data_IF_260689929597
#
_entry.id   IF_260689929597
#
_cell.length_a   1.000
_cell.length_b   1.000
_cell.length_c   1.000
_cell.angle_alpha   90.00
_cell.angle_beta   90.00
_cell.angle_gamma   90.00
#
_symmetry.space_group_name_H-M   'P 1'
#
loop_
_entity.id
_entity.type
_entity.pdbx_description
1 polymer ?
#
# COMPACT_ATOMS: atom_id res chain seq x y z
N UNK A 1 1.65 -32.58 1.26
CA UNK A 1 0.13 -31.89 2.77
C UNK A 1 0.44 -30.79 3.09
N UNK A 2 0.17 -29.87 2.20
CA UNK A 2 0.83 -28.31 2.79
C UNK A 2 0.31 -27.91 4.22
N UNK A 3 1.43 -27.67 4.94
CA UNK A 3 0.55 -27.07 6.26
C UNK A 3 -0.21 -25.64 6.08
N UNK A 4 -0.99 -25.78 7.22
CA UNK A 4 -2.01 -24.34 7.18
C UNK A 4 -1.21 -23.01 7.06
N UNK A 5 0.15 -22.58 7.59
CA UNK A 5 0.98 -21.33 7.54
C UNK A 5 1.36 -21.40 6.16
N UNK A 6 1.88 -22.25 5.22
CA UNK A 6 1.52 -21.72 4.05
C UNK A 6 0.41 -20.73 3.02
N UNK A 7 -0.71 -21.24 3.39
CA UNK A 7 -1.83 -20.79 3.07
C UNK A 7 -1.82 -19.11 3.70
N UNK A 8 -1.26 -18.50 5.22
CA UNK A 8 -1.33 -17.33 5.51
C UNK A 8 -0.65 -15.94 4.73
N UNK A 9 0.63 -17.03 3.91
CA UNK A 9 1.73 -16.03 3.44
C UNK A 9 1.18 -15.34 2.08
N UNK A 10 0.02 -16.16 1.38
CA UNK A 10 -0.57 -15.97 -0.08
C UNK A 10 -2.44 -15.26 0.17
N UNK A 11 -2.71 -15.33 1.32
CA UNK A 11 -4.02 -14.82 1.30
C UNK A 11 -4.07 -13.57 0.40
N UNK A 12 -5.51 -13.54 -0.09
CA UNK A 12 -5.56 -11.96 -1.11
C UNK A 12 -6.04 -11.30 -0.11
N UNK A 13 -5.18 -9.99 -0.46
CA UNK A 13 -5.70 -8.63 -0.16
C UNK A 13 -7.05 -8.04 -0.59
N UNK A 14 -8.03 -8.11 0.35
CA UNK A 14 -9.60 -7.76 0.29
C UNK A 14 -9.67 -6.67 0.23
N UNK A 15 -9.94 -5.71 -1.06
CA UNK A 15 -10.01 -4.50 -0.81
C UNK A 15 -11.53 -4.02 -1.25
N UNK A 16 -12.09 -2.90 -1.16
CA UNK A 16 -13.70 -2.32 -1.76
C UNK A 16 -13.23 -0.75 -2.71
N UNK A 17 -13.77 -1.64 -3.30
CA UNK A 17 -13.91 -0.27 -4.46
C UNK A 17 -15.64 -0.14 -5.45
N UNK A 18 -15.83 1.13 -4.93
CA UNK A 18 -16.99 1.46 -5.80
C UNK A 18 -18.12 0.71 -5.32
N UNK A 19 -17.98 0.39 -3.81
CA UNK A 19 -19.03 -0.57 -2.90
C UNK A 19 -18.82 -2.31 -3.42
N UNK A 20 -17.64 -2.47 -4.22
CA UNK A 20 -17.46 -3.96 -4.78
C UNK A 20 -16.23 -4.59 -4.33
N UNK A 21 -16.18 -5.88 -3.54
CA UNK A 21 -14.92 -6.59 -3.04
C UNK A 21 -14.43 -7.21 -4.14
N UNK A 22 -12.89 -7.04 -3.97
CA UNK A 22 -12.01 -7.47 -4.53
C UNK A 22 -11.41 -8.26 -4.35
N UNK A 23 -10.41 -9.32 -5.14
CA UNK A 23 -9.35 -9.95 -4.59
C UNK A 23 -7.92 -9.60 -5.02
N UNK A 24 -7.04 -9.00 -4.47
CA UNK A 24 -5.54 -8.74 -4.94
C UNK A 24 -4.79 -9.47 -4.53
N UNK A 25 -4.06 -10.44 -5.26
CA UNK A 25 -3.14 -11.02 -4.45
C UNK A 25 -2.23 -10.36 -4.51
N UNK A 26 -1.14 -10.93 -2.92
CA UNK A 26 0.12 -10.27 -3.03
C UNK A 26 1.43 -10.57 -4.25
N UNK A 27 1.88 -9.54 -4.64
CA UNK A 27 3.22 -9.66 -5.51
C UNK A 27 4.06 -10.76 -4.97
N UNK A 28 4.60 -11.25 -6.42
CA UNK A 28 5.98 -12.17 -5.94
C UNK A 28 6.92 -11.28 -5.88
N UNK A 29 8.40 -11.39 -5.11
CA UNK A 29 9.43 -10.61 -4.66
C UNK A 29 9.63 -9.89 -5.99
N UNK A 30 9.81 -10.10 -7.28
CA UNK A 30 10.80 -9.83 -7.94
C UNK A 30 9.56 -8.28 -8.60
N UNK A 31 8.20 -9.02 -8.79
CA UNK A 31 7.18 -7.69 -8.92
C UNK A 31 7.13 -6.93 -7.60
N UNK A 32 7.10 -6.84 -6.71
CA UNK A 32 7.02 -6.17 -5.34
C UNK A 32 8.07 -5.18 -5.34
N UNK A 33 9.48 -5.72 -6.07
CA UNK A 33 10.36 -4.75 -5.69
C UNK A 33 10.10 -3.75 -6.82
N UNK A 34 9.96 -3.61 -8.06
CA UNK A 34 9.24 -2.83 -8.57
C UNK A 34 8.41 -1.56 -8.28
N UNK A 35 7.47 -2.62 -7.86
CA UNK A 35 6.38 -1.58 -6.91
C UNK A 35 6.78 -0.46 -6.02
N UNK A 36 7.91 -0.97 -5.33
CA UNK A 36 7.92 -0.34 -4.21
C UNK A 36 9.39 0.62 -4.60
N UNK A 37 10.16 0.52 -5.76
CA UNK A 37 10.98 1.28 -6.12
C UNK A 37 9.94 2.63 -6.70
N UNK A 38 8.92 2.43 -7.39
CA UNK A 38 7.83 3.80 -7.95
C UNK A 38 7.46 4.02 -6.86
N UNK A 39 6.96 3.27 -5.68
CA UNK A 39 6.59 4.29 -4.11
C UNK A 39 7.54 4.83 -3.82
N UNK A 40 8.96 4.50 -3.73
CA UNK A 40 10.07 4.95 -3.27
C UNK A 40 10.49 6.50 -4.23
N UNK A 41 10.08 6.60 -5.08
CA UNK A 41 10.47 7.78 -6.32
C UNK A 41 9.37 9.01 -6.26
N UNK A 42 8.05 8.41 -5.95
CA UNK A 42 6.90 9.20 -5.22
C UNK A 42 7.59 9.50 -3.68
N UNK A 43 7.65 9.14 -2.80
CA UNK A 43 8.06 9.70 -1.66
C UNK A 43 9.41 10.52 -1.74
N UNK A 44 10.32 10.06 -2.61
CA UNK A 44 11.17 10.73 -2.55
C UNK A 44 10.93 12.64 -3.37
N UNK A 45 9.95 12.36 -4.40
CA UNK A 45 9.20 13.48 -4.57
C UNK A 45 8.53 14.64 -3.51
N UNK A 46 8.23 14.01 -2.52
CA UNK A 46 7.24 14.56 -1.31
C UNK A 46 7.84 15.60 -1.15
N UNK A 47 9.07 16.00 -0.55
CA UNK A 47 10.20 17.24 -0.50
C UNK A 47 9.36 18.75 -1.03
N UNK A 48 8.94 18.33 -2.64
CA UNK A 48 8.89 19.75 -3.45
C UNK A 48 7.70 19.63 -3.12
N UNK A 49 6.71 18.75 -2.99
CA UNK A 49 5.35 18.98 -2.53
C UNK A 49 4.81 19.54 -1.41
N UNK A 50 5.79 18.86 -0.10
CA UNK A 50 5.46 19.14 1.46
C UNK A 50 6.74 18.77 2.11
N UNK A 51 7.16 19.94 2.97
CA UNK A 51 8.49 19.44 3.69
C UNK A 51 8.61 18.50 4.96
N UNK A 52 8.43 17.35 4.14
CA UNK A 52 8.38 15.90 5.19
C UNK A 52 9.59 14.51 4.51
N UNK A 53 10.21 14.32 5.74
CA UNK A 53 11.27 13.41 5.78
C UNK A 53 10.65 12.31 5.95
N UNK A 54 11.32 10.59 6.01
CA UNK A 54 10.75 9.11 5.80
C UNK A 54 11.72 8.68 6.90
N UNK A 55 12.44 9.42 7.41
CA UNK A 55 13.51 8.73 8.61
C UNK A 55 13.01 8.01 9.99
N UNK A 56 11.97 8.10 10.38
CA UNK A 56 11.31 7.45 11.18
C UNK A 56 9.54 7.05 10.93
N UNK A 57 9.34 5.95 11.38
CA UNK A 57 7.65 5.74 11.03
C UNK A 57 6.81 6.56 11.54
N UNK A 58 7.17 7.41 11.99
CA UNK A 58 6.01 8.50 11.89
C UNK A 58 6.19 9.40 11.39
N UNK A 59 7.32 10.10 10.72
CA UNK A 59 7.23 10.70 9.71
C UNK A 59 6.95 10.11 8.25
N UNK A 60 7.05 8.78 8.67
CA UNK A 60 6.73 8.10 7.51
C UNK A 60 5.51 7.92 6.98
N UNK A 61 4.95 8.08 8.02
CA UNK A 61 2.70 7.69 7.92
C UNK A 61 2.68 9.32 7.48
N UNK A 62 3.29 10.60 7.86
CA UNK A 62 3.15 11.78 7.51
C UNK A 62 3.47 11.93 6.15
N UNK A 63 4.06 11.28 5.73
CA UNK A 63 4.93 11.04 4.27
C UNK A 63 4.00 10.66 3.54
N UNK A 64 3.11 9.44 3.85
CA UNK A 64 2.01 9.10 3.14
C UNK A 64 1.01 9.77 3.21
N UNK A 65 0.58 9.74 4.14
CA UNK A 65 -0.59 11.11 4.50
C UNK A 65 -0.57 12.20 3.50
N UNK A 66 0.36 12.89 3.60
CA UNK A 66 0.96 13.42 2.34
C UNK A 66 1.09 13.53 1.11
N UNK A 67 1.06 12.34 0.97
CA UNK A 67 1.43 12.17 -0.91
C UNK A 67 -0.39 12.30 -1.04
N UNK A 68 -1.16 11.61 -0.14
CA UNK A 68 -2.50 11.04 -0.51
C UNK A 68 -3.33 12.74 -0.93
N UNK A 69 -3.33 13.63 0.35
CA UNK A 69 -3.42 14.19 -0.38
C UNK A 69 -2.69 15.84 -1.55
N UNK A 70 -1.43 15.36 -1.37
CA UNK A 70 -0.62 16.26 -2.60
C UNK A 70 -0.46 15.90 -4.27
N UNK A 71 -0.03 14.00 -3.98
CA UNK A 71 -0.58 13.23 -5.12
C UNK A 71 -1.79 11.90 -5.35
N UNK A 72 -2.85 12.80 -5.68
CA UNK A 72 -4.11 11.54 -5.34
C UNK A 72 -4.06 10.77 -6.51
N UNK A 73 -3.84 11.14 -7.55
CA UNK A 73 -3.56 10.23 -8.97
C UNK A 73 -2.82 8.98 -8.79
N UNK A 74 -1.78 9.67 -8.35
CA UNK A 74 0.05 8.48 -8.19
C UNK A 74 -0.62 7.70 -7.23
N UNK A 75 -1.48 8.14 -6.35
CA UNK A 75 -1.62 6.94 -5.09
C UNK A 75 -2.61 6.13 -5.98
N UNK A 76 -3.97 6.22 -6.62
CA UNK A 76 -4.63 5.59 -7.85
C UNK A 76 -3.66 4.67 -8.86
N UNK A 77 -2.66 5.46 -9.25
CA UNK A 77 -1.71 4.66 -10.25
C UNK A 77 -0.90 3.33 -9.77
N UNK A 78 -0.55 3.64 -8.50
CA UNK A 78 -0.07 2.79 -7.44
C UNK A 78 -0.90 1.23 -7.14
N UNK A 79 -1.98 1.76 -6.95
CA UNK A 79 -3.35 1.05 -6.70
C UNK A 79 -3.13 -0.07 -7.81
N UNK A 80 -3.36 0.62 -8.90
CA UNK A 80 -3.46 -0.46 -10.25
C UNK A 80 -2.52 -1.04 -10.73
N UNK A 81 -1.33 -0.31 -10.41
CA UNK A 81 0.60 -1.40 -10.48
C UNK A 81 0.35 -2.08 -10.08
N UNK A 82 -0.58 -2.13 -8.42
CA UNK A 82 -0.31 -3.13 -7.69
C UNK A 82 -0.55 -4.50 -7.88
N UNK A 83 -1.91 -3.69 -8.43
CA UNK A 83 -3.48 -4.48 -8.88
C UNK A 83 -3.67 -4.83 -10.40
N UNK A 84 -2.87 -4.99 -11.36
CA UNK A 84 -2.87 -4.89 -12.84
C UNK A 84 -3.98 -5.92 -13.60
N UNK A 85 -4.91 -6.33 -12.85
CA UNK A 85 -6.60 -7.30 -13.17
C UNK A 85 -7.25 -6.78 -12.96
N UNK A 86 -7.51 -5.44 -12.13
CA UNK A 86 -8.86 -4.15 -12.29
C UNK A 86 -8.91 -3.55 -13.40
N UNK A 87 -10.23 -3.55 -13.30
CA UNK A 87 -10.63 -2.96 -14.32
C UNK A 87 -10.79 -0.99 -13.47
N UNK A 88 -9.43 -0.57 -14.58
CA UNK A 88 -9.80 0.79 -14.09
C UNK A 88 -10.51 1.57 -14.14
N UNK A 89 -11.11 1.82 -15.89
CA UNK A 89 -11.83 2.91 -16.30
C UNK A 89 -13.30 2.13 -15.24
N UNK A 90 -13.47 0.65 -15.12
CA UNK A 90 -14.51 1.38 -14.71
C UNK A 90 -15.03 1.38 -13.15
N UNK A 91 -13.51 1.26 -12.42
CA UNK A 91 -13.44 1.41 -11.10
C UNK A 91 -13.75 3.50 -10.81
N UNK A 92 -12.79 3.66 -11.59
CA UNK A 92 -12.66 5.52 -11.73
C UNK A 92 -13.69 6.07 -11.64
N UNK A 93 -14.72 5.20 -12.49
CA UNK A 93 -15.80 5.78 -12.66
C UNK A 93 -17.25 5.61 -11.55
N UNK A 94 -16.78 4.23 -10.58
CA UNK A 94 -18.01 4.28 -9.35
C UNK A 94 -16.83 4.68 -8.12
N UNK A 95 -15.74 4.83 -7.80
CA UNK A 95 -15.03 4.40 -7.00
C UNK A 95 -15.02 5.72 -5.79
N UNK A 96 -14.85 5.82 -5.06
CA UNK A 96 -14.43 6.96 -4.23
C UNK A 96 -13.03 7.28 -3.64
N UNK A 97 -12.46 8.23 -3.50
CA UNK A 97 -11.23 8.49 -3.26
C UNK A 97 -10.78 8.36 -1.59
N UNK A 98 -11.70 7.99 -0.49
CA UNK A 98 -11.72 7.27 0.15
C UNK A 98 -11.36 5.35 0.12
N UNK A 99 -12.46 4.93 -0.73
CA UNK A 99 -12.16 3.73 -1.30
C UNK A 99 -10.60 3.77 -1.33
N UNK A 100 -10.28 4.43 -2.61
CA UNK A 100 -8.66 4.28 -2.86
C UNK A 100 -7.93 4.04 -2.06
N UNK A 101 -7.95 5.56 -0.83
CA UNK A 101 -6.97 5.29 0.34
C UNK A 101 -7.10 4.30 0.87
N UNK A 102 -7.78 4.00 1.41
CA UNK A 102 -8.36 2.60 2.22
C UNK A 102 -7.39 1.05 1.47
N UNK A 103 -7.45 1.38 0.07
CA UNK A 103 -7.18 -0.15 -0.70
C UNK A 103 -5.69 -0.31 -0.61
N UNK A 104 -5.36 1.40 -1.01
CA UNK A 104 -3.86 1.71 -0.48
C UNK A 104 -3.34 1.54 0.46
N UNK A 105 -4.07 1.46 1.60
CA UNK A 105 -3.01 1.42 3.11
C UNK A 105 -3.10 -0.41 3.09
N UNK A 106 -4.08 -0.97 2.98
CA UNK A 106 -4.31 -2.25 2.97
C UNK A 106 -3.11 -3.19 2.12
N UNK A 107 -2.53 -2.49 0.74
CA UNK A 107 -2.08 -2.57 0.25
C UNK A 107 -0.06 -2.44 0.91
N UNK A 108 -0.06 -1.33 1.72
CA UNK A 108 1.23 -1.14 1.77
C UNK A 108 1.57 -2.26 3.37
N UNK A 109 0.51 -2.39 3.63
CA UNK A 109 0.49 -3.54 5.17
C UNK A 109 1.06 -5.01 4.40
N UNK A 110 0.92 -4.92 3.56
CA UNK A 110 0.78 -6.51 2.76
C UNK A 110 2.73 -5.99 2.08
N UNK A 111 2.38 -4.97 1.33
CA UNK A 111 3.69 -4.28 0.91
C UNK A 111 4.84 -4.52 1.72
N UNK A 112 4.48 -4.16 3.08
CA UNK A 112 5.81 -3.84 3.65
C UNK A 112 5.73 -4.37 5.18
N UNK A 113 5.89 -6.02 4.98
CA UNK A 113 5.70 -7.13 6.32
C UNK A 113 7.05 -6.59 7.56
N UNK A 114 7.65 -6.45 7.15
CA UNK A 114 8.86 -6.22 7.70
C UNK A 114 8.73 -4.96 8.39
N UNK A 115 8.06 -3.74 8.04
CA UNK A 115 7.79 -2.81 8.81
C UNK A 115 6.95 -2.81 10.06
N UNK A 116 5.40 -3.79 9.58
CA UNK A 116 4.62 -3.88 10.43
C UNK A 116 5.54 -4.94 11.30
N UNK A 117 6.20 -5.80 10.81
CA UNK A 117 6.68 -7.00 12.19
C UNK A 117 7.63 -6.14 13.39
N UNK A 118 8.60 -5.53 12.54
CA UNK A 118 9.67 -4.71 13.21
C UNK A 118 9.03 -3.57 14.53
N UNK A 119 8.04 -3.39 14.13
CA UNK A 119 7.22 -1.76 14.79
C UNK A 119 6.55 -2.28 16.36
N UNK A 120 6.07 -3.93 15.65
CA UNK A 120 5.28 -4.53 16.82
C UNK A 120 6.15 -5.48 17.72
N UNK A 121 7.52 -5.52 16.97
CA UNK A 121 8.35 -6.57 17.53
C UNK A 121 8.94 -5.52 18.92
N UNK A 122 9.37 -4.08 18.34
CA UNK A 122 9.67 -3.30 19.38
C UNK A 122 8.82 -2.57 20.07
N UNK A 123 7.97 -2.45 19.82
CA UNK A 123 6.38 -1.63 20.80
C UNK A 123 6.24 -3.29 21.87
N UNK A 124 6.60 -4.21 21.95
CA UNK A 124 6.64 -5.48 22.91
C UNK A 124 8.13 -5.37 23.98
N UNK A 125 9.00 -4.83 23.47
CA UNK A 125 10.40 -4.64 24.11
C UNK A 125 10.57 -3.37 25.35
N UNK A 126 9.19 -2.06 25.02
CA UNK A 126 9.73 -1.60 25.77
C UNK A 126 8.03 -1.14 26.87
N UNK A 127 7.88 -2.50 27.34
CA UNK A 127 6.85 -2.53 28.29
C UNK A 127 7.57 -3.70 29.29
#
# INVERSE_FOLDING_TARGET
>A
MRTEEEKVIQAPIKIVLGGKEYEVKPLVIKDSRGWRAELSKMLGMLPRYANVTTDTPDKFQAALDSMLISMPDKVVDLVFAYAPGLDREAIEAIATDAEMAKAFEQILEVAFPLAVSTVGAMAKLSR
#
